data_IF_259564671014
#
_entry.id   IF_259564671014
#
_cell.length_a   1.000
_cell.length_b   1.000
_cell.length_c   1.000
_cell.angle_alpha   90.00
_cell.angle_beta   90.00
_cell.angle_gamma   90.00
#
_symmetry.space_group_name_H-M   'P 1'
#
loop_
_entity.id
_entity.type
_entity.pdbx_description
1 polymer ?
#
# COMPACT_ATOMS: atom_id res chain seq x y z
N UNK A 1 11.26 15.73 -1.20
CA UNK A 1 10.78 14.47 -0.55
C UNK A 1 9.64 14.35 -0.94
N UNK A 2 8.86 13.36 -1.46
CA UNK A 2 7.37 13.38 -1.82
C UNK A 2 6.80 13.27 -0.65
N UNK A 3 5.55 13.20 -1.03
CA UNK A 3 4.30 13.73 0.31
C UNK A 3 3.86 12.01 0.78
N UNK A 4 3.95 11.11 -0.37
CA UNK A 4 3.36 9.95 0.17
C UNK A 4 4.77 9.10 1.22
N UNK A 5 5.59 9.51 0.99
CA UNK A 5 6.86 8.86 1.59
C UNK A 5 6.90 9.81 3.26
N UNK A 6 6.77 11.24 3.21
CA UNK A 6 6.47 12.12 4.31
C UNK A 6 5.16 10.94 5.26
N UNK A 7 4.42 10.82 4.70
CA UNK A 7 2.94 10.69 5.86
C UNK A 7 3.22 9.16 6.31
N UNK A 8 3.61 8.10 4.90
CA UNK A 8 3.92 6.91 5.45
C UNK A 8 5.14 6.96 6.44
N UNK A 9 6.06 7.61 6.64
CA UNK A 9 7.04 7.50 7.69
C UNK A 9 6.68 8.00 9.17
N UNK A 10 5.48 8.83 8.87
CA UNK A 10 4.72 9.50 10.02
C UNK A 10 3.98 8.51 10.56
N UNK A 11 3.05 7.63 9.46
CA UNK A 11 2.42 6.70 9.84
C UNK A 11 3.34 5.53 10.56
N UNK A 12 4.70 5.02 10.17
CA UNK A 12 5.13 4.21 10.95
C UNK A 12 5.94 4.43 12.06
N UNK A 13 5.91 5.98 12.43
CA UNK A 13 6.81 6.33 13.57
C UNK A 13 6.02 7.43 14.37
N UNK A 14 5.01 7.16 14.88
CA UNK A 14 3.45 8.06 15.29
C UNK A 14 4.12 8.42 16.75
N UNK A 15 3.15 9.66 16.83
CA UNK A 15 4.20 10.84 18.12
C UNK A 15 3.04 10.10 19.48
N UNK A 16 3.74 8.96 20.00
CA UNK A 16 4.01 8.49 21.25
C UNK A 16 3.69 9.13 22.29
N UNK A 17 3.92 10.30 22.70
CA UNK A 17 4.13 11.13 23.93
C UNK A 17 2.23 12.18 23.78
N UNK A 18 1.68 12.27 22.52
CA UNK A 18 0.89 13.20 22.17
C UNK A 18 -0.78 12.27 23.01
N UNK A 19 -1.25 13.24 24.01
CA UNK A 19 -2.11 12.41 25.03
C UNK A 19 -3.52 12.09 23.86
N UNK A 20 -3.76 12.70 22.26
CA UNK A 20 -4.73 12.35 21.68
C UNK A 20 -4.61 11.43 21.03
N UNK A 21 -3.47 11.22 20.49
CA UNK A 21 -2.93 9.54 20.24
C UNK A 21 -3.15 8.79 21.38
N UNK A 22 -2.19 9.01 22.54
CA UNK A 22 -2.57 7.64 23.70
C UNK A 22 -4.24 7.36 23.64
N UNK A 23 -4.95 8.53 23.64
CA UNK A 23 -6.60 7.99 23.81
C UNK A 23 -6.98 7.47 22.59
N UNK A 24 -7.03 7.96 21.23
CA UNK A 24 -7.19 7.13 20.52
C UNK A 24 -7.15 6.02 19.94
N UNK A 25 -5.55 6.06 19.85
CA UNK A 25 -5.08 4.26 20.33
C UNK A 25 -5.47 3.10 21.32
N UNK A 26 -5.88 3.67 22.43
CA UNK A 26 -6.64 2.40 23.68
C UNK A 26 -7.95 2.75 23.62
N UNK A 27 -8.80 3.42 22.92
CA UNK A 27 -10.24 3.95 22.93
C UNK A 27 -10.33 2.50 22.38
N UNK A 28 -11.27 1.80 22.81
CA UNK A 28 -12.13 0.95 22.82
C UNK A 28 -13.51 0.89 22.12
N UNK A 29 -13.56 1.53 20.69
CA UNK A 29 -15.07 1.51 20.30
C UNK A 29 -15.67 0.12 20.24
N UNK A 30 -16.45 0.51 20.64
CA UNK A 30 -17.81 -0.85 21.05
C UNK A 30 -18.67 -0.35 19.54
N UNK A 31 -18.40 -1.23 19.02
CA UNK A 31 -19.48 -1.18 17.58
C UNK A 31 -20.48 -0.81 17.62
N UNK A 32 -20.94 0.32 17.61
CA UNK A 32 -22.49 0.90 17.36
C UNK A 32 -22.69 -0.39 15.84
N UNK A 33 -23.64 -1.34 15.83
CA UNK A 33 -23.89 -1.91 14.64
C UNK A 33 -23.45 -3.32 13.59
N UNK A 34 -23.51 -4.63 14.30
CA UNK A 34 -23.18 -5.57 13.67
C UNK A 34 -22.61 -5.87 12.77
N UNK A 35 -22.77 -5.09 11.51
CA UNK A 35 -22.41 -5.09 10.68
C UNK A 35 -20.19 -4.80 9.70
N UNK A 36 -20.38 -3.85 11.20
CA UNK A 36 -18.91 -3.82 11.07
C UNK A 36 -17.99 -5.17 11.40
N UNK A 37 -18.38 -5.66 12.75
CA UNK A 37 -17.84 -6.64 12.84
C UNK A 37 -17.62 -7.94 12.33
N UNK A 38 -19.30 -8.07 11.23
CA UNK A 38 -18.84 -8.89 10.02
C UNK A 38 -17.62 -8.56 9.34
N UNK A 39 -17.50 -7.53 8.50
CA UNK A 39 -16.67 -7.39 7.92
C UNK A 39 -15.08 -7.09 8.00
N UNK A 40 -14.89 -7.09 9.43
CA UNK A 40 -13.83 -7.01 10.13
C UNK A 40 -13.08 -8.40 9.88
N UNK A 41 -14.15 -9.44 10.48
CA UNK A 41 -14.68 -10.81 10.78
C UNK A 41 -13.97 -11.63 8.90
N UNK A 42 -14.70 -11.10 8.09
CA UNK A 42 -14.24 -11.25 6.61
C UNK A 42 -12.84 -11.03 6.27
N UNK A 43 -12.21 -9.89 6.71
CA UNK A 43 -11.32 -8.82 6.43
C UNK A 43 -10.13 -10.20 6.74
N UNK A 44 -10.45 -10.50 8.18
CA UNK A 44 -9.67 -11.92 8.63
C UNK A 44 -9.81 -12.55 7.72
N UNK A 45 -11.15 -13.24 7.71
CA UNK A 45 -10.86 -14.69 7.73
C UNK A 45 -10.78 -14.75 5.63
N UNK A 46 -10.65 -13.83 5.13
CA UNK A 46 -10.08 -13.54 3.56
C UNK A 46 -8.45 -13.30 4.10
N UNK A 47 -7.93 -12.89 5.31
CA UNK A 47 -6.73 -12.55 5.20
C UNK A 47 -5.85 -14.20 5.58
N UNK A 48 -6.90 -14.89 6.39
CA UNK A 48 -6.30 -16.38 6.78
C UNK A 48 -6.60 -17.37 6.16
N UNK A 49 -7.71 -17.36 4.82
CA UNK A 49 -7.80 -18.17 3.82
C UNK A 49 -6.64 -17.82 2.97
N UNK A 50 -6.63 -16.58 2.24
CA UNK A 50 -5.29 -16.32 1.37
C UNK A 50 -3.77 -17.01 1.66
N UNK A 51 -3.71 -16.83 3.14
CA UNK A 51 -2.62 -17.21 3.85
C UNK A 51 -2.67 -18.54 3.99
N UNK A 52 -3.77 -19.41 4.15
CA UNK A 52 -3.71 -20.87 3.70
C UNK A 52 -3.60 -21.24 2.84
N UNK A 53 -4.44 -20.76 1.83
CA UNK A 53 -4.22 -21.36 0.43
C UNK A 53 -2.90 -21.10 0.28
N UNK A 54 -2.28 -20.08 0.19
CA UNK A 54 -0.83 -20.02 -0.30
C UNK A 54 0.21 -20.87 0.69
N UNK A 55 -0.35 -21.39 1.96
CA UNK A 55 0.59 -22.25 2.20
C UNK A 55 0.53 -24.00 1.79
N UNK A 56 -0.81 -23.72 1.50
CA UNK A 56 -0.99 -24.87 0.79
C UNK A 56 -0.76 -25.40 -0.77
N UNK A 57 -0.94 -23.89 -1.29
CA UNK A 57 -0.28 -23.79 -2.43
C UNK A 57 1.12 -24.48 -2.50
N UNK A 58 2.24 -23.84 -1.47
CA UNK A 58 3.13 -24.00 -1.10
C UNK A 58 3.94 -24.94 -0.99
N UNK A 59 3.06 -25.82 0.04
CA UNK A 59 3.05 -27.60 0.30
C UNK A 59 3.39 -28.51 -1.10
N UNK A 60 1.96 -28.24 -1.68
CA UNK A 60 1.73 -28.60 -2.93
C UNK A 60 3.17 -28.78 -4.07
N UNK A 61 3.51 -27.25 -4.40
CA UNK A 61 4.50 -26.87 -5.01
C UNK A 61 5.78 -27.67 -4.65
N UNK A 62 6.37 -27.42 -3.53
CA UNK A 62 7.70 -27.89 -2.99
C UNK A 62 7.66 -29.72 -3.17
N UNK A 63 6.25 -29.94 -2.79
CA UNK A 63 6.27 -31.42 -3.25
C UNK A 63 6.69 -31.69 -4.94
N UNK A 64 5.96 -31.03 -5.48
CA UNK A 64 6.32 -31.59 -7.10
C UNK A 64 7.87 -31.02 -7.15
N UNK A 65 8.12 -29.89 -6.68
CA UNK A 65 9.52 -30.04 -7.02
C UNK A 65 10.59 -30.89 -6.56
N UNK A 66 10.63 -31.47 -5.06
CA UNK A 66 11.18 -32.26 -4.74
C UNK A 66 11.37 -33.44 -5.98
N UNK A 67 10.24 -33.89 -6.38
CA UNK A 67 9.60 -34.58 -7.58
C UNK A 67 10.51 -35.03 -8.64
N UNK A 68 10.54 -33.48 -9.33
CA UNK A 68 10.94 -33.76 -10.48
C UNK A 68 12.57 -32.42 -10.73
N UNK A 69 13.36 -33.14 -9.69
CA UNK A 69 14.77 -32.25 -10.12
C UNK A 69 14.96 -30.83 -9.90
N UNK A 70 16.30 -30.17 -9.57
CA UNK A 70 16.54 -29.13 -9.52
C UNK A 70 15.83 -27.62 -10.05
N UNK A 71 15.66 -28.08 -11.48
CA UNK A 71 15.15 -26.84 -12.42
C UNK A 71 13.91 -26.54 -12.26
N UNK A 72 13.09 -27.78 -11.72
CA UNK A 72 11.63 -27.42 -10.74
C UNK A 72 11.99 -26.80 -9.80
N UNK A 73 12.54 -26.43 -8.82
CA UNK A 73 12.65 -25.91 -8.02
C UNK A 73 12.67 -24.63 -8.20
N UNK A 74 13.20 -23.69 -9.38
CA UNK A 74 13.47 -22.61 -9.28
C UNK A 74 11.76 -21.87 -9.73
N UNK A 75 11.42 -22.46 -10.68
CA UNK A 75 10.10 -22.19 -11.06
C UNK A 75 8.80 -22.02 -10.12
N UNK A 76 9.05 -23.26 -9.13
CA UNK A 76 8.05 -22.93 -7.74
C UNK A 76 8.02 -22.05 -7.25
N UNK A 77 9.26 -21.73 -7.29
CA UNK A 77 10.02 -20.40 -6.27
C UNK A 77 9.19 -19.02 -6.68
N UNK A 78 9.53 -18.92 -7.95
CA UNK A 78 8.71 -17.33 -8.70
C UNK A 78 7.76 -17.56 -8.70
N UNK A 79 6.83 -18.91 -8.72
CA UNK A 79 5.38 -18.82 -8.36
C UNK A 79 5.05 -18.36 -7.07
N UNK A 80 5.92 -19.06 -5.84
CA UNK A 80 5.35 -18.53 -4.76
C UNK A 80 5.08 -17.13 -4.27
N UNK A 81 6.87 -16.49 -4.94
CA UNK A 81 7.11 -15.14 -4.50
C UNK A 81 5.74 -14.20 -4.95
N UNK A 82 5.47 -14.42 -6.64
CA UNK A 82 4.30 -14.11 -7.02
C UNK A 82 3.15 -14.43 -6.47
N UNK A 83 2.56 -15.12 -5.83
CA UNK A 83 1.20 -15.30 -5.04
C UNK A 83 1.42 -14.63 -3.86
N UNK A 84 2.80 -14.72 -2.74
CA UNK A 84 2.95 -14.46 -1.73
C UNK A 84 2.68 -12.66 -2.15
N UNK A 85 3.11 -12.04 -3.51
CA UNK A 85 2.98 -10.59 -3.57
C UNK A 85 1.79 -10.05 -3.78
N UNK A 86 1.05 -11.02 -4.75
CA UNK A 86 -0.16 -10.17 -4.54
C UNK A 86 -0.92 -11.21 -3.83
N UNK A 87 -0.78 -11.41 -2.55
CA UNK A 87 -1.64 -11.51 -1.28
C UNK A 87 -1.49 -10.17 -0.60
N UNK A 88 0.09 -9.94 -0.67
CA UNK A 88 0.25 -8.25 0.33
C UNK A 88 -0.40 -7.08 -0.85
N UNK A 89 -0.03 -7.42 -1.56
CA UNK A 89 -0.82 -6.16 -2.58
C UNK A 89 -2.54 -6.33 -1.78
N UNK A 90 -2.98 -7.12 -2.79
CA UNK A 90 -4.70 -7.54 -2.12
C UNK A 90 -4.77 -6.88 -0.58
N UNK A 91 -3.75 -7.13 0.49
CA UNK A 91 -4.26 -7.46 1.98
C UNK A 91 -3.61 -5.69 1.99
N UNK A 92 -2.99 -4.73 1.51
CA UNK A 92 -2.44 -3.81 1.26
C UNK A 92 -4.18 -2.79 0.71
N UNK A 93 -4.61 -3.31 0.01
CA UNK A 93 -6.33 -2.31 -0.54
C UNK A 93 -7.31 -3.32 0.11
N UNK A 94 -7.29 -3.64 0.93
CA UNK A 94 -8.25 -4.07 2.04
C UNK A 94 -8.21 -3.50 3.10
N UNK A 95 -6.76 -3.58 4.05
CA UNK A 95 -6.41 -3.14 4.96
C UNK A 95 -6.55 -0.76 4.96
N UNK A 96 -6.33 -0.26 3.24
CA UNK A 96 -6.02 1.13 3.40
C UNK A 96 -8.07 1.14 3.45
N UNK A 97 -9.01 0.58 2.44
CA UNK A 97 -10.24 0.86 2.57
C UNK A 97 -10.56 0.38 4.10
N UNK A 98 -10.20 -0.67 5.16
CA UNK A 98 -10.50 -1.08 6.60
C UNK A 98 -10.21 0.57 6.95
N UNK A 99 -8.78 1.09 6.96
CA UNK A 99 -8.81 2.39 7.89
C UNK A 99 -9.01 3.60 7.09
N UNK A 100 -9.49 3.64 5.95
CA UNK A 100 -10.04 4.79 5.47
C UNK A 100 -11.80 5.18 6.66
N UNK A 101 -12.30 3.68 6.81
CA UNK A 101 -13.61 3.76 7.18
C UNK A 101 -13.52 3.84 8.84
N UNK A 102 -12.40 3.08 9.21
CA UNK A 102 -12.17 3.26 10.68
C UNK A 102 -11.82 4.64 11.08
N UNK A 103 -10.98 5.42 10.59
CA UNK A 103 -11.16 6.75 10.50
C UNK A 103 -12.27 7.59 10.56
N UNK A 104 -12.78 7.21 9.65
CA UNK A 104 -14.05 8.10 9.32
C UNK A 104 -15.45 8.07 10.57
N UNK A 105 -15.26 7.08 10.79
CA UNK A 105 -16.19 6.34 11.96
C UNK A 105 -15.68 6.86 13.55
N UNK A 106 -14.44 7.16 13.64
CA UNK A 106 -14.28 7.34 14.69
C UNK A 106 -13.79 9.06 14.73
N UNK A 107 -13.98 9.70 13.80
CA UNK A 107 -13.77 11.41 13.67
C UNK A 107 -16.01 11.65 13.93
N UNK A 108 -16.55 10.55 13.34
CA UNK A 108 -17.85 11.02 13.42
C UNK A 108 -18.26 10.54 15.08
N UNK A 109 -18.11 9.64 15.25
CA UNK A 109 -18.14 9.37 17.13
C UNK A 109 -17.88 10.50 18.06
N UNK A 110 -16.49 10.86 17.45
CA UNK A 110 -15.98 11.80 18.69
C UNK A 110 -16.59 12.87 17.97
N UNK A 111 -16.89 13.63 16.66
CA UNK A 111 -18.29 14.82 16.82
C UNK A 111 -19.06 14.51 17.33
N UNK A 112 -19.92 13.30 17.26
CA UNK A 112 -21.38 13.59 17.97
C UNK A 112 -21.63 13.48 19.38
N UNK A 113 -20.25 13.58 19.80
CA UNK A 113 -19.99 13.16 21.81
C UNK A 113 -19.62 15.04 22.03
N UNK A 114 -19.64 15.74 20.50
CA UNK A 114 -19.03 17.21 20.60
C UNK A 114 -17.79 17.28 21.72
N UNK A 115 -16.85 16.63 21.30
CA UNK A 115 -15.97 16.24 21.98
C UNK A 115 -14.56 16.91 21.00
N UNK A 116 -15.19 16.84 19.35
CA UNK A 116 -13.88 16.94 18.27
C UNK A 116 -13.59 18.97 18.39
N UNK A 117 -15.19 19.36 18.58
CA UNK A 117 -14.64 20.84 18.72
C UNK A 117 -13.77 21.09 19.69
N UNK A 118 -14.16 20.60 21.09
CA UNK A 118 -13.35 20.90 22.36
C UNK A 118 -11.82 20.75 21.90
N UNK A 119 -11.35 19.61 21.21
CA UNK A 119 -10.22 19.12 20.80
C UNK A 119 -9.71 19.76 19.68
N UNK A 120 -10.61 20.43 18.52
CA UNK A 120 -10.13 21.61 17.98
C UNK A 120 -9.46 22.76 18.11
N UNK A 121 -9.73 23.53 19.94
CA UNK A 121 -9.57 24.70 20.25
C UNK A 121 -8.14 24.64 20.82
N UNK A 122 -7.78 23.11 21.05
CA UNK A 122 -6.60 22.94 21.77
C UNK A 122 -5.23 23.89 20.84
N UNK A 123 -4.37 24.06 21.52
CA UNK A 123 -2.91 24.68 20.70
C UNK A 123 -2.69 24.15 19.32
N UNK A 124 -2.52 23.07 19.14
CA UNK A 124 -2.25 22.55 17.50
C UNK A 124 -3.20 22.38 16.79
N UNK A 125 -4.25 23.11 17.07
CA UNK A 125 -5.76 23.03 16.78
C UNK A 125 -6.45 21.73 15.54
N UNK A 126 -7.40 22.34 14.48
CA UNK A 126 -8.42 21.29 14.39
C UNK A 126 -7.42 20.00 13.18
N UNK A 127 -6.58 20.67 12.46
CA UNK A 127 -5.89 19.80 11.15
C UNK A 127 -5.04 18.68 12.14
N UNK A 128 -4.11 19.04 13.13
CA UNK A 128 -3.33 18.31 13.84
C UNK A 128 -4.12 17.67 14.85
N UNK A 129 -5.72 17.87 15.75
CA UNK A 129 -6.62 16.81 16.02
C UNK A 129 -6.44 15.96 15.03
N UNK A 130 -7.71 16.09 14.33
CA UNK A 130 -7.53 15.44 12.98
C UNK A 130 -7.07 13.73 12.52
N UNK A 131 -5.55 14.66 12.11
CA UNK A 131 -4.08 13.98 12.17
C UNK A 131 -3.91 12.75 13.36
N UNK A 132 -3.71 13.18 14.32
CA UNK A 132 -3.47 12.22 15.77
C UNK A 132 -4.08 11.80 15.84
N UNK A 133 -6.17 12.36 16.05
CA UNK A 133 -6.96 10.99 16.21
C UNK A 133 -6.66 9.49 14.81
N UNK A 134 -6.59 10.00 13.67
CA UNK A 134 -6.28 9.25 12.69
C UNK A 134 -5.25 8.41 12.54
N UNK A 135 -4.19 8.67 12.97
CA UNK A 135 -3.18 7.87 13.27
C UNK A 135 -3.31 6.74 14.76
N UNK A 136 -3.86 7.69 15.41
CA UNK A 136 -4.33 6.33 17.10
C UNK A 136 -5.20 5.30 16.05
N UNK A 137 -6.23 5.95 15.35
CA UNK A 137 -7.53 4.78 14.88
C UNK A 137 -6.73 3.74 14.12
N UNK A 138 -5.63 3.91 13.54
CA UNK A 138 -4.98 2.64 12.80
C UNK A 138 -4.07 1.86 13.35
N UNK A 139 -3.30 2.70 14.47
CA UNK A 139 -2.25 1.69 15.35
C UNK A 139 -3.23 0.92 16.05
N UNK A 140 -4.29 0.84 16.51
CA UNK A 140 -4.91 -0.09 18.03
C UNK A 140 -4.97 -1.15 17.34
N UNK A 141 -5.04 -1.56 15.91
CA UNK A 141 -5.22 -3.31 15.93
C UNK A 141 -3.85 -4.28 15.29
N UNK A 142 -2.60 -3.32 15.48
CA UNK A 142 -1.53 -3.87 14.85
C UNK A 142 -1.21 -4.15 13.89
N UNK A 143 -2.29 -4.28 12.55
CA UNK A 143 -2.61 -4.20 11.19
C UNK A 143 -1.26 -3.42 10.47
N UNK A 144 -1.44 -2.71 10.87
CA UNK A 144 -0.18 -1.85 9.75
C UNK A 144 1.17 -2.26 10.46
N UNK A 145 1.60 -2.85 11.73
CA UNK A 145 2.98 -3.20 12.30
C UNK A 145 2.59 -4.32 10.97
N UNK A 146 1.55 -5.71 11.02
CA UNK A 146 1.57 -6.58 10.26
C UNK A 146 1.93 -6.51 8.91
N UNK A 147 1.59 -4.92 8.73
CA UNK A 147 1.65 -5.50 6.97
C UNK A 147 2.89 -4.84 6.79
N UNK A 148 3.59 -4.03 7.80
CA UNK A 148 4.84 -3.61 7.48
C UNK A 148 6.16 -4.82 7.44
N UNK A 149 6.19 -5.45 8.26
CA UNK A 149 6.43 -6.84 8.54
C UNK A 149 5.93 -7.70 7.72
N UNK A 150 5.11 -7.63 6.71
CA UNK A 150 5.37 -8.48 5.69
C UNK A 150 5.98 -7.46 4.24
N UNK A 151 5.38 -6.36 4.02
CA UNK A 151 6.72 -5.98 3.02
C UNK A 151 8.18 -6.21 3.34
N UNK A 152 8.40 -6.10 4.51
CA UNK A 152 10.20 -6.49 4.59
C UNK A 152 10.51 -7.71 4.59
N UNK A 153 9.89 -8.58 5.62
CA UNK A 153 10.12 -9.93 4.76
C UNK A 153 10.10 -9.82 3.26
N UNK A 154 9.06 -9.61 2.21
CA UNK A 154 9.05 -9.79 0.60
C UNK A 154 10.39 -9.55 0.30
N UNK A 155 10.23 -7.84 0.64
CA UNK A 155 11.62 -7.44 0.31
C UNK A 155 12.95 -8.39 0.64
N UNK A 156 13.10 -9.04 2.02
CA UNK A 156 14.23 -9.87 2.39
C UNK A 156 13.87 -11.11 1.08
N UNK A 157 12.55 -11.48 1.07
CA UNK A 157 12.85 -12.46 -0.27
C UNK A 157 13.08 -12.45 -1.25
N UNK A 158 13.02 -11.35 -1.90
CA UNK A 158 13.49 -10.91 -3.58
C UNK A 158 14.59 -10.14 -2.67
N UNK A 159 15.40 -9.84 -1.88
CA UNK A 159 16.95 -9.46 -1.93
C UNK A 159 17.65 -10.95 -1.76
N UNK A 160 16.99 -12.03 -0.79
CA UNK A 160 17.47 -13.38 -0.77
C UNK A 160 17.69 -14.14 -2.57
N UNK A 161 16.40 -14.01 -3.02
CA UNK A 161 16.46 -15.12 -4.06
C UNK A 161 17.29 -13.81 -5.30
N UNK A 162 17.46 -13.19 -5.27
CA UNK A 162 18.90 -11.99 -5.99
C UNK A 162 20.08 -12.17 -5.61
N UNK A 163 20.28 -12.78 -4.39
CA UNK A 163 21.81 -13.15 -4.09
C UNK A 163 21.69 -14.54 -4.32
N UNK A 164 20.94 -15.31 -4.75
CA UNK A 164 21.17 -17.00 -5.30
C UNK A 164 21.19 -16.81 -6.92
N UNK A 165 20.33 -15.93 -7.27
CA UNK A 165 20.59 -15.52 -8.56
C UNK A 165 21.72 -15.05 -8.91
N UNK A 166 22.94 -14.21 -8.45
CA UNK A 166 24.61 -14.11 -8.49
C UNK A 166 25.17 -14.87 -8.24
N UNK A 167 25.06 -16.31 -7.93
CA UNK A 167 25.89 -17.39 -7.46
C UNK A 167 26.07 -18.25 -8.88
N UNK A 168 25.68 -18.32 -9.73
CA UNK A 168 25.75 -18.91 -11.68
C UNK A 168 27.32 -17.79 -11.85
N UNK A 169 26.26 -16.23 -11.86
CA UNK A 169 27.50 -14.93 -12.38
C UNK A 169 28.78 -15.39 -12.17
N UNK A 170 28.71 -15.62 -10.44
CA UNK A 170 30.07 -15.72 -9.70
C UNK A 170 31.03 -16.59 -10.30
N UNK A 171 30.44 -17.76 -11.47
CA UNK A 171 30.80 -19.03 -11.89
C UNK A 171 31.27 -19.96 -10.09
N UNK A 172 30.09 -19.70 -9.02
CA UNK A 172 30.43 -20.65 -7.95
C UNK A 172 29.35 -21.75 -8.24
N UNK A 173 28.45 -21.62 -8.67
CA UNK A 173 27.41 -22.99 -9.16
C UNK A 173 27.24 -22.79 -9.97
N UNK A 174 28.07 -24.39 -11.00
CA UNK A 174 28.00 -24.88 -12.01
C UNK A 174 26.82 -24.16 -13.14
N UNK A 175 26.64 -23.96 -14.50
CA UNK A 175 25.54 -23.17 -15.10
C UNK A 175 24.87 -24.13 -15.41
N UNK A 176 25.08 -25.15 -16.05
CA UNK A 176 24.78 -26.70 -16.59
C UNK A 176 23.26 -26.85 -16.11
N UNK A 177 22.60 -26.72 -14.49
CA UNK A 177 21.28 -26.68 -14.31
C UNK A 177 20.27 -25.73 -14.55
N UNK A 178 20.69 -24.49 -15.26
CA UNK A 178 19.74 -23.39 -15.66
C UNK A 178 20.30 -23.05 -17.19
N UNK A 179 19.06 -23.21 -18.04
CA UNK A 179 19.50 -22.95 -19.42
C UNK A 179 19.77 -21.28 -19.84
N UNK A 180 20.71 -20.82 -18.77
CA UNK A 180 21.01 -19.57 -19.55
C UNK A 180 21.81 -18.92 -20.41
N UNK A 181 21.46 -19.09 -21.52
CA UNK A 181 22.07 -19.42 -22.97
C UNK A 181 23.26 -18.32 -23.36
N UNK A 182 22.89 -16.72 -22.67
CA UNK A 182 23.84 -15.96 -22.26
C UNK A 182 23.69 -14.82 -21.20
N UNK A 183 24.53 -14.43 -20.64
CA UNK A 183 24.68 -13.56 -19.46
C UNK A 183 23.79 -12.44 -19.52
N UNK A 184 23.13 -11.17 -20.81
CA UNK A 184 22.14 -10.68 -20.97
C UNK A 184 20.94 -11.31 -20.31
N UNK A 185 20.84 -12.61 -20.31
CA UNK A 185 19.23 -12.72 -19.72
C UNK A 185 19.34 -13.30 -18.23
N UNK A 186 20.49 -13.00 -17.65
CA UNK A 186 20.28 -13.37 -16.13
C UNK A 186 20.18 -11.76 -15.81
N UNK A 187 20.86 -10.81 -16.20
CA UNK A 187 20.76 -9.44 -16.07
C UNK A 187 19.35 -8.66 -16.15
N UNK A 188 18.69 -9.08 -17.32
CA UNK A 188 17.68 -8.67 -17.55
C UNK A 188 16.47 -9.69 -16.37
N UNK A 189 16.41 -10.23 -16.42
CA UNK A 189 15.68 -11.02 -15.52
C UNK A 189 15.91 -10.62 -13.81
N UNK A 190 17.19 -9.94 -13.17
CA UNK A 190 17.65 -9.12 -12.57
C UNK A 190 16.49 -8.14 -12.17
N UNK A 191 16.71 -6.95 -13.60
CA UNK A 191 16.29 -5.98 -13.70
C UNK A 191 14.58 -5.61 -13.54
N UNK A 192 13.82 -6.69 -14.26
CA UNK A 192 13.06 -7.39 -13.65
C UNK A 192 12.14 -7.89 -12.44
N UNK A 193 12.78 -8.17 -11.73
CA UNK A 193 12.39 -8.62 -10.45
C UNK A 193 12.59 -7.59 -9.37
N UNK A 194 13.70 -6.56 -9.91
CA UNK A 194 13.83 -5.52 -8.95
C UNK A 194 12.56 -4.01 -9.40
N UNK A 195 12.61 -4.21 -10.33
CA UNK A 195 11.60 -3.30 -10.46
C UNK A 195 9.67 -3.97 -9.96
N UNK A 196 9.67 -4.72 -10.46
CA UNK A 196 8.40 -5.88 -9.01
C UNK A 196 8.47 -5.25 -8.04
N UNK A 197 9.78 -5.73 -7.16
CA UNK A 197 9.74 -6.02 -5.89
C UNK A 197 9.53 -4.15 -5.48
N UNK A 198 10.02 -3.22 -6.57
CA UNK A 198 10.05 -2.30 -5.91
C UNK A 198 8.86 -1.24 -6.15
N UNK A 199 7.63 -2.04 -6.99
CA UNK A 199 6.33 -1.68 -7.87
C UNK A 199 5.30 -2.54 -6.48
N UNK A 200 5.72 -3.30 -5.84
CA UNK A 200 4.64 -3.72 -4.68
C UNK A 200 5.04 -3.06 -3.41
N UNK A 201 6.14 -2.88 -2.92
CA UNK A 201 6.61 -1.75 -2.07
C UNK A 201 5.90 -0.56 -2.02
N UNK A 202 5.68 0.20 -3.37
CA UNK A 202 5.32 1.37 -3.94
C UNK A 202 3.55 1.28 -3.64
N UNK A 203 3.16 0.04 -4.17
CA UNK A 203 1.72 0.03 -4.29
C UNK A 203 1.47 -0.27 -2.41
N UNK A 204 1.75 -1.16 -1.71
CA UNK A 204 1.46 -1.21 -0.93
C UNK A 204 1.42 0.00 0.22
N UNK A 205 2.98 0.96 0.21
CA UNK A 205 2.97 2.42 0.92
C UNK A 205 2.10 3.13 -0.07
N UNK A 206 1.86 3.21 -1.16
CA UNK A 206 0.79 4.20 -1.44
C UNK A 206 -1.15 3.74 -1.11
N UNK A 207 -0.95 2.54 -1.32
CA UNK A 207 -2.33 1.98 -1.06
C UNK A 207 -2.66 2.34 0.36
N UNK A 208 -1.74 2.21 1.09
CA UNK A 208 -1.71 2.87 2.58
C UNK A 208 -2.09 4.31 2.82
N UNK A 209 -1.22 5.04 2.82
CA UNK A 209 -1.44 6.50 2.84
C UNK A 209 -2.94 6.60 1.85
N UNK A 210 -2.83 6.19 0.74
CA UNK A 210 -4.39 6.98 0.61
C UNK A 210 -5.46 5.93 0.90
N UNK A 211 -5.97 5.46 1.75
CA UNK A 211 -6.73 4.89 2.56
C UNK A 211 -6.60 5.93 3.96
N UNK A 212 -5.67 6.10 4.21
CA UNK A 212 -5.65 7.34 5.51
C UNK A 212 -5.50 8.44 5.13
N UNK A 213 -5.51 9.54 4.31
CA UNK A 213 -6.00 10.27 3.53
C UNK A 213 -7.41 10.51 3.17
N UNK A 214 -7.48 9.69 2.62
CA UNK A 214 -8.78 9.58 2.27
C UNK A 214 -10.07 9.36 3.54
N UNK A 215 -9.92 8.62 4.36
CA UNK A 215 -10.41 8.37 5.62
C UNK A 215 -10.84 9.89 6.37
N UNK A 216 -9.83 10.17 6.22
CA UNK A 216 -9.55 11.92 6.69
C UNK A 216 -10.52 12.93 6.39
N UNK A 217 -10.43 12.45 4.79
CA UNK A 217 -10.65 13.41 3.66
C UNK A 217 -12.39 13.12 3.61
N UNK A 218 -13.03 12.32 3.38
CA UNK A 218 -14.52 11.91 3.58
C UNK A 218 -15.05 12.06 5.25
N UNK A 219 -14.45 12.17 6.21
CA UNK A 219 -14.39 12.54 7.49
C UNK A 219 -15.02 14.48 7.66
N UNK A 220 -14.56 14.52 7.12
CA UNK A 220 -14.66 16.11 6.89
C UNK A 220 -15.74 16.74 6.10
N UNK A 221 -16.22 15.71 5.25
CA UNK A 221 -17.80 16.36 3.93
C UNK A 221 -18.71 15.21 4.91
N UNK A 222 -18.86 14.83 5.65
CA UNK A 222 -20.23 13.59 5.25
C UNK A 222 -20.66 13.43 7.28
N UNK A 223 -21.81 13.73 7.57
CA UNK A 223 -22.15 13.91 8.72
C UNK A 223 -22.77 12.83 9.43
N UNK A 224 -23.18 11.89 8.62
CA UNK A 224 -23.69 10.66 9.12
C UNK A 224 -22.73 8.93 8.87
N UNK A 225 -23.35 8.13 9.70
CA UNK A 225 -22.18 7.06 9.85
C UNK A 225 -22.26 6.06 9.00
N UNK A 226 -23.80 5.85 8.13
CA UNK A 226 -23.86 4.85 7.18
C UNK A 226 -23.22 5.83 5.85
N UNK A 227 -23.78 6.51 5.40
CA UNK A 227 -23.63 7.39 4.48
C UNK A 227 -22.18 7.34 4.57
N UNK A 228 -21.40 7.82 5.43
CA UNK A 228 -19.83 7.92 5.41
C UNK A 228 -19.01 6.66 5.45
N UNK A 229 -19.74 5.24 5.86
CA UNK A 229 -18.73 4.09 4.87
C UNK A 229 -19.42 3.85 3.43
N UNK A 230 -20.80 3.94 3.20
CA UNK A 230 -20.55 3.26 1.19
C UNK A 230 -20.03 4.67 0.74
N UNK A 231 -20.06 6.06 1.09
CA UNK A 231 -18.89 6.72 0.12
C UNK A 231 -17.70 7.05 0.40
N UNK A 232 -16.94 6.30 1.44
CA UNK A 232 -15.59 6.00 1.51
C UNK A 232 -15.35 4.87 1.17
N UNK A 233 -15.89 4.16 0.49
CA UNK A 233 -15.90 2.69 -0.12
C UNK A 233 -15.64 2.68 -1.28
N UNK A 234 -17.28 3.34 -1.93
CA UNK A 234 -17.49 4.24 -3.74
C UNK A 234 -16.00 5.10 -3.84
N UNK A 235 -15.69 5.99 -3.23
CA UNK A 235 -14.16 6.71 -3.23
C UNK A 235 -13.05 5.95 -3.53
N UNK A 236 -13.19 5.00 -2.37
CA UNK A 236 -11.83 4.23 -2.30
C UNK A 236 -11.41 3.56 -3.43
N UNK A 237 -12.95 2.78 -4.04
CA UNK A 237 -12.42 1.97 -5.42
C UNK A 237 -12.38 2.30 -6.16
N UNK A 238 -13.45 3.53 -6.73
CA UNK A 238 -13.07 4.59 -7.34
C UNK A 238 -11.41 5.36 -8.32
N UNK A 239 -10.88 5.67 -7.31
CA UNK A 239 -9.95 6.08 -7.04
C UNK A 239 -8.90 4.64 -7.40
N UNK A 240 -8.84 3.78 -6.77
CA UNK A 240 -8.20 2.58 -6.89
C UNK A 240 -8.15 2.26 -8.57
N UNK A 241 -9.54 1.78 -9.08
CA UNK A 241 -9.85 1.42 -10.13
C UNK A 241 -8.97 2.13 -11.20
N UNK A 242 -9.20 4.00 -11.29
CA UNK A 242 -8.93 4.97 -11.91
C UNK A 242 -7.61 5.04 -12.07
N UNK A 243 -6.96 4.68 -10.81
CA UNK A 243 -5.41 4.71 -10.91
C UNK A 243 -4.66 3.67 -11.71
N UNK A 244 -5.16 2.27 -11.67
CA UNK A 244 -4.57 1.22 -12.11
C UNK A 244 -5.10 1.22 -13.68
N UNK A 245 -6.20 1.90 -14.01
CA UNK A 245 -6.88 1.88 -15.85
C UNK A 245 -5.62 2.97 -15.76
N UNK A 246 -5.58 4.17 -15.32
CA UNK A 246 -3.79 5.09 -15.59
C UNK A 246 -3.00 4.29 -15.91
N UNK A 247 -2.53 3.80 -15.27
CA UNK A 247 -1.16 3.09 -14.85
C UNK A 247 -0.80 2.27 -16.30
N UNK A 248 -1.83 1.03 -16.15
CA UNK A 248 -1.95 0.20 -17.70
C UNK A 248 -2.09 1.48 -18.57
N UNK A 249 -2.75 2.23 -19.15
CA UNK A 249 -2.95 3.19 -19.87
C UNK A 249 -1.41 3.59 -20.50
N UNK A 250 -0.83 4.19 -19.51
CA UNK A 250 0.62 4.87 -19.20
C UNK A 250 1.70 3.91 -19.69
N UNK A 251 1.91 2.60 -19.16
CA UNK A 251 2.37 1.56 -19.78
C UNK A 251 2.30 1.26 -20.56
N UNK A 252 1.19 1.25 -21.71
CA UNK A 252 0.85 0.52 -23.03
C UNK A 252 1.15 1.62 -23.82
N UNK A 253 0.64 2.70 -23.62
CA UNK A 253 0.85 4.19 -24.76
C UNK A 253 2.67 4.75 -24.71
N UNK A 254 2.79 5.40 -23.26
CA UNK A 254 4.10 6.01 -22.88
C UNK A 254 5.33 5.43 -22.88
N UNK A 255 5.58 3.90 -22.47
CA UNK A 255 6.75 3.45 -22.30
C UNK A 255 7.24 2.72 -23.79
N UNK A 256 6.10 2.28 -24.64
CA UNK A 256 6.82 1.87 -26.01
C UNK A 256 7.06 3.15 -26.70
N UNK A 257 6.18 3.68 -26.73
CA UNK A 257 6.29 5.19 -27.40
C UNK A 257 8.19 6.10 -26.54
N UNK A 258 8.35 6.25 -25.78
CA UNK A 258 9.91 6.68 -25.71
C UNK A 258 10.73 5.80 -25.65
N UNK A 259 10.79 3.95 -25.46
CA UNK A 259 11.19 2.99 -25.96
C UNK A 259 11.99 2.67 -27.15
N UNK A 260 11.05 2.64 -28.13
CA UNK A 260 11.44 2.32 -29.72
C UNK A 260 11.12 3.25 -30.33
N UNK A 261 11.04 4.62 -29.83
CA UNK A 261 10.72 5.59 -31.60
C UNK A 261 11.91 6.89 -30.57
N UNK A 262 12.88 6.95 -29.64
CA UNK A 262 13.26 8.34 -29.34
C UNK A 262 14.48 8.01 -29.17
N UNK A 263 14.56 6.63 -28.61
CA UNK A 263 16.29 6.01 -27.56
C UNK A 263 16.04 4.19 -28.28
N UNK A 264 16.98 4.28 -29.55
CA UNK A 264 17.36 3.27 -30.43
C UNK A 264 18.88 2.32 -29.53
N UNK A 265 18.25 1.95 -28.18
CA UNK A 265 19.38 1.03 -26.75
C UNK A 265 18.97 -0.03 -27.43
N UNK A 266 20.45 -0.62 -27.12
CA UNK A 266 20.86 -2.15 -27.05
C UNK A 266 19.87 -2.34 -26.26
N UNK A 267 19.43 -4.09 -26.58
CA UNK A 267 18.38 -4.73 -25.88
C UNK A 267 17.74 -4.70 -24.49
N UNK A 268 19.47 -5.16 -23.92
CA UNK A 268 19.09 -4.71 -22.19
C UNK A 268 18.97 -3.61 -22.06
N UNK A 269 19.67 -2.74 -22.04
CA UNK A 269 19.38 -1.21 -21.99
C UNK A 269 17.88 -0.80 -21.76
N UNK A 270 16.93 -1.31 -23.06
CA UNK A 270 15.67 -1.16 -23.54
C UNK A 270 15.26 -1.97 -22.14
N UNK A 271 15.23 -3.19 -22.05
CA UNK A 271 14.49 -3.69 -21.32
C UNK A 271 14.88 -2.59 -19.48
N UNK A 272 15.59 -2.37 -19.46
CA UNK A 272 15.69 -1.63 -18.27
C UNK A 272 15.39 -0.09 -17.87
N UNK A 273 15.09 0.58 -19.27
CA UNK A 273 14.98 1.51 -19.15
C UNK A 273 13.19 1.24 -19.41
N UNK A 274 12.48 0.39 -19.67
CA UNK A 274 11.09 0.29 -19.96
C UNK A 274 10.68 -0.34 -18.66
N UNK A 275 11.31 -1.24 -17.54
CA UNK A 275 10.71 -1.23 -16.21
C UNK A 275 10.98 -0.04 -15.65
N UNK A 276 11.81 0.94 -15.41
CA UNK A 276 12.21 2.22 -14.65
C UNK A 276 10.83 2.64 -15.30
N UNK A 277 10.64 3.04 -16.42
CA UNK A 277 9.50 3.99 -16.90
C UNK A 277 8.04 3.86 -16.41
N UNK A 278 8.20 2.06 -16.43
CA UNK A 278 6.80 1.67 -15.71
C UNK A 278 6.81 1.71 -14.34
N UNK A 279 7.56 1.30 -13.35
CA UNK A 279 7.93 1.76 -12.48
C UNK A 279 7.26 3.53 -11.96
N UNK A 280 7.95 4.32 -12.27
CA UNK A 280 8.04 5.53 -12.87
C UNK A 280 6.49 6.15 -12.59
N UNK A 281 5.80 5.87 -13.84
CA UNK A 281 4.62 6.20 -14.55
C UNK A 281 3.96 5.70 -13.25
N UNK A 282 4.07 4.43 -12.90
CA UNK A 282 2.91 3.55 -11.63
C UNK A 282 3.15 4.96 -10.52
N UNK A 283 4.22 5.07 -9.64
CA UNK A 283 4.68 5.84 -8.69
C UNK A 283 3.96 7.29 -9.12
N UNK A 284 3.93 8.12 -10.10
CA UNK A 284 3.80 9.13 -10.49
C UNK A 284 2.45 9.55 -10.46
N UNK A 285 1.41 8.74 -11.19
CA UNK A 285 -0.09 8.76 -10.87
C UNK A 285 -0.89 8.49 -10.17
N UNK A 286 -0.26 7.34 -8.91
CA UNK A 286 -0.55 7.40 -7.52
C UNK A 286 -0.36 8.64 -6.31
N UNK A 287 1.28 8.93 -6.62
CA UNK A 287 1.71 10.25 -6.28
C UNK A 287 0.40 11.27 -6.00
N UNK A 288 -0.04 11.95 -7.55
CA UNK A 288 -0.18 12.69 -7.75
C UNK A 288 -2.13 12.38 -7.50
N UNK A 289 -2.62 11.75 -7.39
CA UNK A 289 -3.96 11.09 -6.72
C UNK A 289 -3.98 11.31 -4.86
N UNK A 290 -3.13 10.97 -4.43
CA UNK A 290 -2.54 11.46 -3.03
C UNK A 290 -1.79 13.05 -2.73
N UNK A 291 -1.51 13.60 -3.68
CA UNK A 291 -1.36 14.70 -3.61
C UNK A 291 -2.06 15.77 -3.80
N UNK A 292 -3.39 15.17 -4.69
CA UNK A 292 -4.55 15.67 -5.02
C UNK A 292 -5.65 15.53 -3.74
N UNK A 293 -5.85 14.37 -3.46
CA UNK A 293 -6.63 14.67 -1.97
C UNK A 293 -6.05 15.15 -0.81
N UNK A 294 -4.97 14.98 -0.61
CA UNK A 294 -4.31 16.06 0.59
C UNK A 294 -4.33 17.78 0.43
N UNK A 295 -4.51 17.93 -0.83
CA UNK A 295 -4.53 19.17 -0.97
C UNK A 295 -5.98 19.82 -0.97
N UNK A 296 -6.76 18.88 -1.33
CA UNK A 296 -8.83 18.89 -0.97
C UNK A 296 -8.72 18.85 0.34
N UNK A 297 -8.13 18.02 1.25
CA UNK A 297 -8.19 17.93 2.78
C UNK A 297 -7.61 19.52 3.47
N UNK A 298 -6.46 19.97 3.22
CA UNK A 298 -5.62 21.18 3.42
C UNK A 298 -6.68 22.48 3.03
N UNK A 299 -7.21 22.37 1.92
CA UNK A 299 -7.97 23.32 1.86
C UNK A 299 -9.26 23.39 2.88
N UNK A 300 -10.08 22.57 2.71
CA UNK A 300 -11.04 22.20 3.55
C UNK A 300 -10.68 22.84 5.42
N UNK A 301 -9.77 22.11 5.35
CA UNK A 301 -9.31 22.48 6.91
C UNK A 301 -8.51 24.29 7.58
N UNK A 302 -8.43 24.86 6.00
CA UNK A 302 -8.18 26.04 6.31
C UNK A 302 -9.01 27.00 5.53
N UNK A 303 -10.34 26.72 4.91
CA UNK A 303 -11.43 27.05 4.70
C UNK A 303 -12.13 27.45 6.66
N UNK A 304 -12.42 26.65 7.49
CA UNK A 304 -13.14 26.61 8.59
C UNK A 304 -12.24 27.45 9.31
N UNK A 305 -10.79 27.79 9.66
CA UNK A 305 -10.07 28.64 10.16
C UNK A 305 -10.39 30.36 9.60
N UNK A 306 -11.10 30.29 8.44
CA UNK A 306 -11.12 31.56 8.24
C UNK A 306 -12.77 31.87 8.41
N UNK A 307 -13.71 31.00 8.81
CA UNK A 307 -14.71 31.32 9.23
C UNK A 307 -14.79 31.83 10.59
N UNK A 308 -14.26 30.88 11.05
CA UNK A 308 -13.92 31.79 12.98
C UNK A 308 -13.65 32.79 12.87
N UNK A 309 -12.24 33.16 12.30
CA UNK A 309 -11.62 34.85 12.34
C UNK A 309 -12.97 35.90 11.79
N UNK A 310 -13.99 35.19 11.02
CA UNK A 310 -15.02 35.87 10.53
C UNK A 310 -16.17 36.11 11.49
N UNK A 311 -16.40 35.30 12.75
CA UNK A 311 -17.25 35.19 13.57
C UNK A 311 -16.91 35.45 14.89
N UNK A 312 -15.77 36.32 14.97
CA UNK A 312 -15.07 36.75 16.72
C UNK A 312 -14.80 38.55 15.87
#
# INVERSE_FOLDING_TARGET
>A
MLLTVKIWRTLIDPPQYDPIFKQASKRIVTPAYGCRRYLHWIGRALQYLSLLATVLLLLFLTISAFLDSIGAGVSVLVVYLFLACLIVVVSAQINGLAWATRINGAVADTRDRNMYDLLAVTLPGLAWTLWTLSIGTIHRDNTLRWLHRAIIAIVLAFAIMLAVLLLPLLNIVPVATLDFRDQGDVLELWIVLLAIASTIYIDVMQSSVLGFVLGMTVSTFTIGPLENNIVTFGVYAFLQLSAYTMAVLGMVLLVPLVTENLLHLDDAANTALSALLSVGVFYVIREFIVAALWRLLAWRLHTERGILAAMI
#
